data_IF_791768581864
#
_entry.id   IF_791768581864
#
_cell.length_a   1.000
_cell.length_b   1.000
_cell.length_c   1.000
_cell.angle_alpha   90.00
_cell.angle_beta   90.00
_cell.angle_gamma   90.00
#
_symmetry.space_group_name_H-M   'P 1'
#
loop_
_entity.id
_entity.type
_entity.pdbx_description
1 polymer ?
#
# COMPACT_ATOMS: atom_id res chain seq x y z
N UNK A 1 9.69 -30.64 -19.81
CA UNK A 1 8.97 -30.17 -19.50
C UNK A 1 8.99 -29.57 -18.38
N UNK A 2 8.81 -27.97 -18.19
CA UNK A 2 9.50 -27.08 -17.21
C UNK A 2 8.39 -26.50 -16.57
N UNK A 3 8.33 -27.17 -15.22
CA UNK A 3 7.28 -27.03 -13.89
C UNK A 3 7.11 -25.38 -13.73
N UNK A 4 6.16 -24.54 -13.96
CA UNK A 4 6.49 -23.42 -13.33
C UNK A 4 5.65 -23.27 -11.77
N UNK A 5 6.38 -23.18 -10.85
CA UNK A 5 6.03 -22.79 -9.90
C UNK A 5 5.81 -21.66 -9.27
N UNK A 6 4.39 -21.30 -9.43
CA UNK A 6 4.32 -19.70 -8.54
C UNK A 6 3.86 -19.67 -6.98
N UNK A 7 4.93 -18.81 -6.26
CA UNK A 7 4.97 -18.54 -4.89
C UNK A 7 3.65 -17.67 -4.41
N UNK A 8 2.87 -17.87 -3.83
CA UNK A 8 1.90 -16.68 -3.40
C UNK A 8 2.76 -16.47 -2.12
N UNK A 9 3.32 -15.55 -1.55
CA UNK A 9 3.67 -15.43 -0.14
C UNK A 9 2.25 -14.80 0.70
N UNK A 10 1.50 -14.72 1.33
CA UNK A 10 0.49 -14.13 1.77
C UNK A 10 1.59 -13.22 3.55
N UNK A 11 1.22 -12.25 3.38
CA UNK A 11 2.12 -11.66 4.63
C UNK A 11 0.89 -10.89 5.54
N UNK A 12 0.58 -11.38 6.73
CA UNK A 12 -0.43 -10.21 7.74
C UNK A 12 0.59 -8.91 8.16
N UNK A 13 -0.29 -7.75 7.42
CA UNK A 13 -0.40 -6.33 8.09
C UNK A 13 -1.01 -6.69 9.10
N UNK A 14 0.27 -6.01 10.31
CA UNK A 14 -0.24 -6.12 11.72
C UNK A 14 0.03 -4.17 11.58
N UNK A 15 -1.27 -3.01 12.05
CA UNK A 15 -1.23 -1.88 11.90
C UNK A 15 -1.15 -1.66 13.82
N UNK A 16 0.51 -0.94 14.16
CA UNK A 16 -0.42 -0.51 15.37
C UNK A 16 -0.61 0.89 15.75
N UNK A 17 -1.93 1.27 16.38
CA UNK A 17 -2.65 2.55 16.49
C UNK A 17 -1.82 3.27 17.78
N UNK A 18 -1.75 4.24 18.30
CA UNK A 18 -1.38 4.97 18.91
C UNK A 18 -2.38 6.15 19.21
N UNK A 19 -3.01 6.14 20.16
CA UNK A 19 -3.82 7.33 20.65
C UNK A 19 -3.55 7.98 21.76
N UNK A 20 -3.06 9.27 21.43
CA UNK A 20 -3.50 10.09 23.25
C UNK A 20 -4.23 11.40 22.99
N UNK A 21 -5.03 11.34 24.11
CA UNK A 21 -5.79 12.68 23.79
C UNK A 21 -6.55 12.48 25.55
N UNK A 22 -5.93 13.88 26.32
CA UNK A 22 -6.18 13.65 27.45
C UNK A 22 -6.86 15.33 27.00
N UNK A 23 -8.04 15.70 27.08
CA UNK A 23 -7.96 17.58 27.32
C UNK A 23 -9.02 17.79 28.80
N UNK A 24 -8.41 18.59 29.00
CA UNK A 24 -9.23 18.60 30.90
C UNK A 24 -9.80 19.96 30.19
N UNK A 25 -11.55 19.58 30.87
CA UNK A 25 -12.18 20.41 30.73
C UNK A 25 -12.57 21.34 32.02
N UNK A 26 -12.70 22.74 31.85
CA UNK A 26 -12.85 23.57 32.79
C UNK A 26 -14.35 23.10 32.46
N UNK A 27 -15.24 24.25 33.40
CA UNK A 27 -16.22 24.61 33.58
C UNK A 27 -16.50 25.97 33.50
N UNK A 28 -17.45 26.21 32.94
CA UNK A 28 -18.38 28.29 32.94
C UNK A 28 -19.77 28.24 32.82
N UNK A 29 -20.52 28.36 33.63
CA UNK A 29 -21.40 28.49 32.59
C UNK A 29 -22.21 30.03 31.99
N UNK A 30 -22.90 30.24 31.21
CA UNK A 30 -24.20 30.87 31.05
C UNK A 30 -24.31 31.15 29.62
N UNK A 31 -25.82 30.70 29.38
CA UNK A 31 -26.71 30.74 27.53
C UNK A 31 -25.93 31.02 26.97
N UNK A 32 -25.52 29.78 25.60
CA UNK A 32 -25.59 29.75 24.43
C UNK A 32 -26.59 29.32 23.51
N UNK A 33 -27.41 30.02 22.74
CA UNK A 33 -28.05 29.85 21.65
C UNK A 33 -27.28 28.40 21.07
N UNK A 34 -27.72 27.67 20.23
CA UNK A 34 -27.39 26.17 19.35
C UNK A 34 -26.91 26.73 18.44
N UNK A 35 -25.42 27.70 18.14
CA UNK A 35 -24.76 27.29 16.88
C UNK A 35 -24.68 26.17 16.49
N UNK A 36 -25.23 25.65 15.85
CA UNK A 36 -24.80 24.07 14.67
C UNK A 36 -23.34 24.64 14.06
N UNK A 37 -22.31 24.50 14.71
CA UNK A 37 -21.20 24.28 14.08
C UNK A 37 -21.59 23.41 12.83
N UNK A 38 -21.66 23.21 11.65
CA UNK A 38 -21.45 22.32 10.87
C UNK A 38 -19.89 22.29 10.39
N UNK A 39 -19.16 21.33 11.51
CA UNK A 39 -18.60 20.79 11.12
C UNK A 39 -18.51 19.06 9.77
N UNK A 40 -17.58 20.13 8.92
CA UNK A 40 -17.47 19.32 7.69
C UNK A 40 -16.60 18.56 8.29
N UNK A 41 -16.53 17.42 8.53
CA UNK A 41 -15.81 15.79 8.90
C UNK A 41 -15.21 15.58 7.03
N UNK A 42 -14.20 16.54 6.45
CA UNK A 42 -13.10 16.11 5.80
C UNK A 42 -12.27 15.40 6.13
N UNK A 43 -12.44 14.28 6.98
CA UNK A 43 -11.18 13.24 7.22
C UNK A 43 -10.67 12.66 6.25
N UNK A 44 -9.99 13.10 5.50
CA UNK A 44 -8.91 12.60 4.33
C UNK A 44 -7.46 12.21 4.78
N UNK A 45 -7.20 11.03 5.05
CA UNK A 45 -5.62 10.84 5.63
C UNK A 45 -4.86 10.63 4.77
N UNK A 46 -3.32 11.11 4.75
CA UNK A 46 -2.77 10.54 3.38
C UNK A 46 -1.45 9.40 3.85
N UNK A 47 -1.27 8.59 3.62
CA UNK A 47 -0.28 7.41 4.11
C UNK A 47 0.51 7.25 3.27
N UNK A 48 2.11 6.93 3.78
CA UNK A 48 3.29 6.51 2.98
C UNK A 48 3.21 5.09 3.27
N UNK A 49 3.88 4.10 2.25
CA UNK A 49 3.60 2.90 2.15
C UNK A 49 4.74 2.57 1.68
N UNK A 50 5.91 1.92 2.45
CA UNK A 50 6.93 1.37 1.83
C UNK A 50 6.81 0.14 2.01
N UNK A 51 7.33 -0.95 0.88
CA UNK A 51 7.58 -2.17 0.40
C UNK A 51 9.13 -2.92 0.17
N UNK A 52 9.78 -3.28 1.01
CA UNK A 52 10.64 -3.40 0.67
C UNK A 52 11.36 -5.44 0.15
N UNK A 53 11.54 -5.65 -0.75
CA UNK A 53 11.93 -7.29 -1.26
C UNK A 53 13.38 -7.56 -0.86
N UNK A 54 13.89 -8.41 -0.67
CA UNK A 54 14.94 -9.25 -0.74
C UNK A 54 14.76 -10.55 -1.02
N UNK A 55 15.08 -10.47 -2.47
CA UNK A 55 14.54 -12.28 -2.67
C UNK A 55 15.25 -13.22 -2.61
N UNK A 56 15.65 -14.42 -2.21
CA UNK A 56 16.46 -15.03 -1.87
C UNK A 56 15.95 -16.57 -3.05
N UNK A 57 16.77 -16.80 -4.02
CA UNK A 57 16.54 -18.35 -4.66
C UNK A 57 16.35 -19.67 -4.01
N UNK A 58 15.59 -20.36 -3.82
CA UNK A 58 15.38 -21.77 -2.98
C UNK A 58 16.56 -22.39 -3.89
N UNK A 59 17.19 -22.80 -2.79
CA UNK A 59 18.22 -24.26 -2.82
C UNK A 59 17.16 -24.98 -3.75
N UNK A 60 18.23 -25.57 -5.62
CA UNK A 60 17.91 -26.47 -6.20
C UNK A 60 17.09 -25.64 -7.22
N UNK A 61 16.88 -24.38 -7.12
CA UNK A 61 15.97 -23.51 -8.30
C UNK A 61 17.20 -22.64 -9.36
N UNK A 62 17.25 -22.82 -10.50
CA UNK A 62 17.75 -22.46 -11.49
C UNK A 62 16.79 -21.43 -12.11
N UNK A 63 17.49 -20.34 -13.05
CA UNK A 63 16.88 -19.57 -13.97
C UNK A 63 16.13 -17.78 -13.43
N UNK A 64 15.54 -17.08 -14.29
CA UNK A 64 15.26 -16.01 -13.67
C UNK A 64 14.63 -16.05 -12.81
N UNK A 65 14.02 -14.97 -11.87
CA UNK A 65 13.56 -14.61 -10.90
C UNK A 65 12.57 -13.57 -11.48
N UNK A 66 11.11 -14.09 -11.00
CA UNK A 66 10.37 -13.14 -11.59
C UNK A 66 9.61 -12.50 -10.17
N UNK A 67 8.94 -11.04 -10.14
CA UNK A 67 7.64 -11.04 -9.08
C UNK A 67 7.14 -10.35 -9.63
N UNK A 68 5.94 -10.00 -8.82
CA UNK A 68 4.35 -9.37 -9.30
C UNK A 68 3.82 -8.55 -7.98
N UNK A 69 3.88 -7.60 -8.08
CA UNK A 69 3.17 -7.14 -6.73
C UNK A 69 1.81 -6.19 -7.17
N UNK A 70 0.67 -6.68 -6.24
CA UNK A 70 -0.36 -5.98 -6.99
C UNK A 70 -0.34 -4.39 -6.18
N UNK A 71 -0.66 -3.64 -6.90
CA UNK A 71 -0.48 -2.24 -6.47
C UNK A 71 -1.97 -1.91 -5.70
N UNK A 72 -2.28 -0.59 -4.97
CA UNK A 72 -3.34 -0.20 -4.82
C UNK A 72 -3.89 0.10 -5.77
N UNK A 73 -5.27 0.47 -5.83
CA UNK A 73 -6.15 1.06 -6.93
C UNK A 73 -6.87 2.12 -6.08
N UNK A 74 -7.39 3.62 -7.33
CA UNK A 74 -8.39 4.36 -6.97
C UNK A 74 -9.69 4.13 -6.91
N UNK A 75 -10.41 4.23 -5.98
CA UNK A 75 -11.69 4.19 -5.60
C UNK A 75 -12.34 5.16 -4.90
N UNK A 76 -13.93 5.45 -4.59
CA UNK A 76 -14.20 6.53 -3.78
C UNK A 76 -13.43 6.68 -2.10
N UNK A 77 -12.98 5.86 -1.97
CA UNK A 77 -12.61 5.95 -0.23
C UNK A 77 -10.96 5.81 -0.34
N UNK A 78 -10.48 5.74 -1.67
CA UNK A 78 -8.93 5.64 -1.74
C UNK A 78 -8.39 5.85 -2.82
N UNK A 79 -6.96 6.70 -3.03
CA UNK A 79 -6.40 7.25 -4.47
C UNK A 79 -5.17 7.52 -3.93
N UNK A 80 -4.22 6.75 -4.85
CA UNK A 80 -3.03 6.66 -5.13
C UNK A 80 -2.34 7.91 -5.60
N UNK A 81 -1.55 8.73 -4.75
CA UNK A 81 -1.11 10.12 -4.92
C UNK A 81 -0.05 9.54 -5.72
N UNK A 82 1.41 9.03 -5.56
CA UNK A 82 2.51 8.76 -6.16
C UNK A 82 2.45 7.48 -6.46
N UNK A 83 3.53 6.57 -6.67
CA UNK A 83 4.08 5.39 -6.45
C UNK A 83 5.80 5.53 -7.51
N UNK A 84 6.75 4.68 -6.47
CA UNK A 84 7.64 5.14 -7.36
C UNK A 84 8.58 3.65 -7.26
N UNK A 85 9.06 3.42 -7.49
CA UNK A 85 10.36 1.76 -7.08
C UNK A 85 10.98 1.88 -7.77
N UNK A 86 12.24 1.42 -6.89
CA UNK A 86 13.44 1.28 -7.78
C UNK A 86 13.91 -0.24 -6.86
N UNK A 87 15.28 -0.49 -7.76
CA UNK A 87 16.11 -1.74 -7.16
C UNK A 87 17.37 -2.34 -8.35
N UNK A 88 17.72 -3.40 -8.23
CA UNK A 88 18.81 -3.94 -9.24
C UNK A 88 17.98 -4.78 -10.26
N UNK A 89 16.70 -4.83 -10.27
CA UNK A 89 15.94 -5.37 -12.08
C UNK A 89 16.86 -5.08 -13.11
N UNK A 90 16.54 -6.36 -13.95
CA UNK A 90 17.13 -6.32 -15.30
C UNK A 90 15.91 -5.40 -16.14
N UNK A 91 14.54 -5.69 -15.78
CA UNK A 91 12.91 -5.26 -16.05
C UNK A 91 12.40 -4.97 -15.22
N UNK A 92 11.65 -3.69 -15.35
CA UNK A 92 10.22 -3.30 -14.04
C UNK A 92 9.60 -2.56 -15.26
N UNK A 93 7.97 -3.29 -15.45
CA UNK A 93 7.28 -2.19 -15.22
C UNK A 93 5.92 -2.40 -14.88
N UNK A 94 5.09 -1.46 -14.97
CA UNK A 94 3.75 -1.60 -14.39
C UNK A 94 2.68 -2.16 -15.72
N UNK A 95 2.03 -3.36 -15.44
CA UNK A 95 0.81 -3.82 -16.61
C UNK A 95 -0.49 -3.62 -15.80
N UNK A 96 -1.69 -3.74 -16.73
CA UNK A 96 -3.02 -4.22 -16.02
C UNK A 96 -3.27 -5.21 -16.82
N UNK A 97 -2.54 -5.93 -18.16
CA UNK A 97 -2.92 -7.20 -18.49
C UNK A 97 -2.78 -8.45 -17.89
N UNK A 98 -3.49 -8.57 -17.02
CA UNK A 98 -3.98 -9.94 -16.02
C UNK A 98 -5.47 -9.88 -15.87
N UNK A 99 -5.28 -11.47 -15.48
CA UNK A 99 -6.91 -11.67 -15.03
C UNK A 99 -7.96 -10.98 -14.30
N UNK A 100 -7.51 -10.06 -13.60
CA UNK A 100 -7.81 -9.45 -12.46
C UNK A 100 -8.18 -7.57 -13.14
N UNK A 101 -7.36 -7.48 -14.08
CA UNK A 101 -7.30 -6.08 -14.36
C UNK A 101 -6.85 -4.94 -13.41
N UNK A 102 -6.21 -5.92 -12.67
CA UNK A 102 -5.42 -5.17 -11.48
C UNK A 102 -4.21 -4.53 -11.77
N UNK A 103 -3.39 -3.48 -11.82
CA UNK A 103 -2.10 -2.63 -11.48
C UNK A 103 -1.50 -3.30 -10.79
N UNK A 104 -0.19 -3.79 -11.51
CA UNK A 104 0.74 -5.05 -10.96
C UNK A 104 1.96 -4.48 -11.53
N UNK A 105 2.42 -4.18 -10.79
CA UNK A 105 4.56 -3.93 -10.98
C UNK A 105 5.15 -5.09 -11.10
N UNK A 106 5.30 -5.35 -12.28
CA UNK A 106 6.45 -6.65 -12.70
C UNK A 106 7.53 -6.36 -12.60
N UNK A 107 9.00 -6.97 -11.84
CA UNK A 107 10.22 -7.19 -11.53
C UNK A 107 10.51 -8.37 -11.82
N UNK A 108 11.79 -8.27 -12.80
CA UNK A 108 12.52 -9.24 -13.66
C UNK A 108 14.28 -9.51 -12.75
N UNK A 109 14.67 -10.05 -12.27
CA UNK A 109 16.01 -10.35 -12.51
C UNK A 109 17.13 -11.57 -12.77
N UNK A 110 17.96 -11.48 -13.48
CA UNK A 110 18.91 -12.21 -14.17
C UNK A 110 18.75 -13.70 -13.09
N UNK A 111 19.10 -14.97 -14.06
CA UNK A 111 19.47 -16.05 -12.85
C UNK A 111 20.90 -15.86 -12.34
N UNK A 112 21.90 -14.80 -12.69
CA UNK A 112 22.95 -14.71 -12.24
C UNK A 112 23.03 -13.60 -10.74
N UNK A 113 21.99 -12.63 -10.95
CA UNK A 113 22.03 -11.23 -9.85
C UNK A 113 22.20 -12.04 -9.05
N UNK A 114 23.22 -11.41 -8.41
CA UNK A 114 23.81 -11.36 -6.72
C UNK A 114 23.20 -11.29 -5.47
N UNK A 115 22.31 -9.67 -6.26
CA UNK A 115 20.90 -9.94 -4.93
C UNK A 115 19.45 -9.48 -6.03
N UNK A 116 18.50 -9.84 -5.54
CA UNK A 116 16.84 -9.33 -6.06
C UNK A 116 16.28 -8.01 -4.74
N UNK A 117 17.24 -6.96 -5.16
CA UNK A 117 16.38 -5.96 -4.49
C UNK A 117 15.30 -5.44 -5.48
N UNK A 118 14.11 -5.03 -4.67
CA UNK A 118 13.50 -4.18 -4.72
C UNK A 118 12.43 -3.23 -3.56
N UNK A 119 12.39 -2.05 -3.83
CA UNK A 119 11.42 -0.76 -3.00
C UNK A 119 10.37 -0.77 -3.88
N UNK A 120 9.33 -0.65 -2.94
CA UNK A 120 8.21 0.06 -3.60
C UNK A 120 7.59 1.34 -2.27
N UNK A 121 7.53 2.39 -3.12
CA UNK A 121 6.62 3.55 -1.88
C UNK A 121 5.57 3.83 -3.15
N UNK A 122 4.42 4.05 -1.88
CA UNK A 122 3.17 4.98 -2.63
C UNK A 122 2.72 5.56 -1.55
N UNK A 123 2.32 6.71 -2.04
CA UNK A 123 1.33 7.48 -1.31
C UNK A 123 -0.20 7.38 -1.63
N UNK A 124 -0.74 7.00 -0.42
CA UNK A 124 -2.14 6.83 -0.12
C UNK A 124 -2.91 7.87 0.34
N UNK A 125 -4.10 8.56 -0.49
CA UNK A 125 -4.83 9.23 0.34
C UNK A 125 -5.95 7.79 0.55
N UNK A 126 -6.70 8.09 1.99
CA UNK A 126 -8.17 7.23 2.25
C UNK A 126 -8.88 8.48 2.61
N UNK A 127 -10.27 8.03 2.41
CA UNK A 127 -11.46 9.16 2.62
C UNK A 127 -12.05 8.66 3.53
N UNK A 128 -12.89 8.77 4.58
CA UNK A 128 -13.83 8.56 5.58
C UNK A 128 -15.02 8.28 4.36
N UNK A 129 -15.65 7.05 4.77
CA UNK A 129 -16.78 7.29 3.99
C UNK A 129 -18.25 8.24 5.10
N UNK A 130 -19.03 8.28 4.00
CA UNK A 130 -20.01 8.66 4.59
C UNK A 130 -21.30 7.42 5.07
N UNK A 131 -21.37 7.85 6.20
CA UNK A 131 -22.54 6.57 6.84
C UNK A 131 -23.71 7.64 6.45
N UNK A 132 -24.56 6.87 5.45
CA UNK A 132 -25.59 7.06 5.01
C UNK A 132 -26.26 6.75 6.17
N UNK A 133 -27.17 7.92 7.11
CA UNK A 133 -27.92 7.78 7.71
C UNK A 133 -29.07 7.88 6.64
#
# INVERSE_FOLDING_TARGET
MKKLMIASVAIPLTLAYSSSSEATFSQIPHSQVPHIVSIHNTTSHLYELTQSYDLVVPKGSSGETQLWIPLLFNNDYQSVKSLEFEGNYQVAFITENNLYSAKTLYAKWDKNAEKRLLNVKMAVETKEGESKN
#
